data_IF_844586900310
#
_entry.id   IF_844586900310
#
_cell.length_a   1.000
_cell.length_b   1.000
_cell.length_c   1.000
_cell.angle_alpha   90.00
_cell.angle_beta   90.00
_cell.angle_gamma   90.00
#
_symmetry.space_group_name_H-M   'P 1'
#
loop_
_entity.id
_entity.type
_entity.pdbx_description
1 polymer ?
#
# COMPACT_ATOMS: atom_id res chain seq x y z
N UNK A 1 -1.48 2.08 4.93
CA UNK A 1 -0.45 2.69 4.14
C UNK A 1 0.34 3.51 5.50
N UNK A 2 1.44 3.16 5.90
CA UNK A 2 1.86 4.23 7.34
C UNK A 2 3.33 4.69 6.68
N UNK A 3 3.19 5.91 7.02
CA UNK A 3 4.69 6.79 6.66
C UNK A 3 5.36 6.99 8.17
N UNK A 4 6.56 6.36 8.50
CA UNK A 4 7.02 6.17 9.86
C UNK A 4 8.07 7.38 9.60
N UNK A 5 8.45 7.85 8.75
CA UNK A 5 9.47 9.30 8.54
C UNK A 5 8.55 10.68 9.54
N UNK A 6 7.27 10.71 8.99
CA UNK A 6 6.15 11.58 9.35
C UNK A 6 4.79 11.15 10.55
N UNK A 7 4.86 9.57 11.17
CA UNK A 7 4.25 8.94 11.52
C UNK A 7 2.37 9.37 11.05
N UNK A 8 2.63 9.06 9.83
CA UNK A 8 0.88 9.83 9.38
C UNK A 8 0.65 8.41 8.61
N UNK A 9 -0.41 7.71 9.23
CA UNK A 9 -0.97 6.74 8.69
C UNK A 9 -1.92 6.88 7.53
N UNK A 10 -2.67 6.30 6.42
CA UNK A 10 -3.30 6.10 5.58
C UNK A 10 -4.17 4.70 5.53
N UNK A 11 -5.59 4.62 5.97
CA UNK A 11 -6.31 3.73 5.67
C UNK A 11 -7.31 3.54 4.52
N UNK A 12 -7.19 2.78 3.47
CA UNK A 12 -8.10 2.69 2.73
C UNK A 12 -9.61 1.95 3.34
N UNK A 13 -10.40 2.16 3.22
CA UNK A 13 -11.94 0.87 3.78
C UNK A 13 -12.72 0.73 2.40
N UNK A 14 -11.98 -0.79 2.49
CA UNK A 14 -12.92 -1.16 1.42
C UNK A 14 -14.14 -1.92 1.28
N UNK A 15 -14.75 -1.98 0.72
CA UNK A 15 -16.31 -2.37 0.48
C UNK A 15 -16.29 -3.71 -0.28
N UNK A 16 -15.40 -4.11 -0.93
CA UNK A 16 -15.33 -4.94 -1.77
C UNK A 16 -14.04 -6.91 -1.23
N UNK A 17 -13.22 -7.06 -2.11
CA UNK A 17 -12.80 -7.83 -1.74
C UNK A 17 -10.93 -7.75 -2.35
N UNK A 18 -10.38 -8.32 -0.50
CA UNK A 18 -8.94 -7.92 -0.72
C UNK A 18 -8.52 -8.83 -1.68
N UNK A 19 -8.07 -7.83 -2.55
CA UNK A 19 -7.29 -7.96 -3.56
C UNK A 19 -5.82 -7.85 -4.61
N UNK A 20 -5.61 -7.85 -4.88
CA UNK A 20 -3.81 -7.21 -5.50
C UNK A 20 -3.86 -5.81 -6.04
N UNK A 21 -5.07 -5.24 -6.60
CA UNK A 21 -5.16 -4.33 -6.95
C UNK A 21 -6.75 -3.60 -5.78
N UNK A 22 -6.90 -3.92 -4.73
CA UNK A 22 -7.28 -3.15 -3.80
C UNK A 22 -5.97 -2.50 -3.01
N UNK A 23 -4.97 -3.26 -2.65
CA UNK A 23 -3.76 -3.41 -2.32
C UNK A 23 -3.08 -1.89 -2.66
N UNK A 24 -3.05 -2.28 -4.39
CA UNK A 24 -1.99 -1.08 -4.89
C UNK A 24 -3.15 -0.01 -4.90
N UNK A 25 -4.30 -0.11 -4.79
CA UNK A 25 -5.27 1.24 -4.63
C UNK A 25 -5.25 2.32 -3.54
N UNK A 26 -4.89 1.41 -2.27
CA UNK A 26 -5.05 1.95 -1.33
C UNK A 26 -3.34 2.49 -1.31
N UNK A 27 -2.18 1.99 -1.88
CA UNK A 27 -1.04 2.57 -2.09
C UNK A 27 -1.20 3.85 -2.93
N UNK A 28 -1.99 3.93 -4.00
CA UNK A 28 -2.13 5.00 -4.93
C UNK A 28 -2.68 6.04 -4.59
N UNK A 29 -4.10 5.88 -3.17
CA UNK A 29 -4.63 6.51 -2.62
C UNK A 29 -3.58 7.48 -1.28
N UNK A 30 -2.49 6.60 -0.96
CA UNK A 30 -1.86 7.21 -0.17
C UNK A 30 -0.93 8.24 -0.86
N UNK A 31 -0.14 7.83 -2.28
CA UNK A 31 0.58 8.50 -2.91
C UNK A 31 -0.33 9.90 -3.44
N UNK A 32 -1.32 10.10 -3.66
CA UNK A 32 -1.91 10.57 -4.23
C UNK A 32 -2.70 11.88 -3.23
N UNK A 33 -2.69 11.63 -1.70
CA UNK A 33 -3.33 12.43 -1.00
C UNK A 33 -2.30 13.24 -0.12
N UNK A 34 -1.03 12.07 0.14
CA UNK A 34 -0.22 12.59 1.30
C UNK A 34 1.07 12.25 0.31
N UNK A 35 1.50 11.33 0.13
CA UNK A 35 2.90 10.94 -0.53
C UNK A 35 3.67 11.71 -2.05
N UNK A 36 2.18 12.35 -2.57
CA UNK A 36 2.99 13.41 -3.66
C UNK A 36 3.14 14.73 -3.30
N UNK A 37 3.22 15.04 -2.38
CA UNK A 37 2.98 16.38 -2.09
C UNK A 37 4.84 16.87 -1.11
N UNK A 38 4.80 15.27 -0.45
CA UNK A 38 5.75 15.22 0.29
C UNK A 38 7.23 14.73 -0.55
N UNK A 39 6.99 13.72 -1.07
CA UNK A 39 8.09 13.11 -1.91
C UNK A 39 8.20 12.61 -3.44
N UNK A 40 7.17 13.81 -3.61
CA UNK A 40 6.92 14.19 -5.38
C UNK A 40 8.95 14.47 -6.19
N UNK A 41 9.36 14.57 -5.65
CA UNK A 41 10.59 14.84 -6.31
C UNK A 41 11.62 13.66 -6.00
N UNK A 42 11.28 13.00 -5.23
CA UNK A 42 11.68 11.35 -4.73
C UNK A 42 11.57 10.53 -6.54
N UNK A 43 12.61 9.59 -6.38
CA UNK A 43 12.50 8.99 -7.99
C UNK A 43 12.50 7.71 -7.44
N UNK A 44 12.31 7.34 -6.20
CA UNK A 44 12.46 6.01 -5.63
C UNK A 44 11.36 5.70 -4.17
N UNK A 45 10.24 4.83 -4.22
CA UNK A 45 9.56 4.69 -3.00
C UNK A 45 9.51 2.79 -2.60
N UNK A 46 9.87 3.07 -0.91
CA UNK A 46 10.34 1.87 -0.24
C UNK A 46 8.75 1.66 0.43
N UNK A 47 8.30 -0.01 -0.21
CA UNK A 47 7.50 -0.73 1.14
C UNK A 47 8.02 -1.43 1.41
N UNK A 48 7.49 -1.73 2.72
CA UNK A 48 7.60 -3.07 3.16
C UNK A 48 6.36 -3.44 3.80
N UNK A 49 6.07 -4.88 3.22
CA UNK A 49 5.07 -5.46 3.20
C UNK A 49 5.14 -6.96 3.75
N UNK A 50 3.95 -7.42 4.47
CA UNK A 50 4.61 -8.78 5.20
C UNK A 50 3.83 -10.26 4.99
N UNK A 51 3.55 -9.70 3.07
CA UNK A 51 3.28 -10.91 2.17
C UNK A 51 2.37 -11.70 2.38
N UNK A 52 1.42 -11.18 2.72
CA UNK A 52 0.01 -12.08 3.20
C UNK A 52 -0.75 -11.74 1.68
N UNK A 53 -1.53 -12.43 1.52
CA UNK A 53 -2.49 -12.83 0.42
C UNK A 53 -2.30 -11.64 -0.84
N UNK A 54 -2.61 -10.74 -0.39
CA UNK A 54 -2.70 -9.59 -1.79
C UNK A 54 -1.66 -9.00 -1.92
N UNK A 55 -0.92 -9.14 -0.94
CA UNK A 55 0.39 -8.14 -1.63
C UNK A 55 1.64 -9.30 -1.58
N UNK A 56 0.93 -10.52 -1.42
CA UNK A 56 2.34 -11.70 -1.62
C UNK A 56 3.11 -11.39 -2.80
N UNK A 57 4.61 -11.56 -2.35
CA UNK A 57 5.79 -11.40 -3.48
C UNK A 57 5.79 -12.67 -4.45
N UNK A 58 4.72 -14.06 -4.51
CA UNK A 58 4.05 -14.57 -5.24
C UNK A 58 2.89 -14.26 -6.58
N UNK A 59 2.22 -12.93 -6.07
CA UNK A 59 1.13 -12.68 -6.50
C UNK A 59 1.87 -12.07 -7.88
N UNK A 60 1.06 -12.51 -9.13
CA UNK A 60 1.45 -11.58 -10.38
C UNK A 60 0.72 -10.66 -10.29
N UNK A 61 -0.38 -10.86 -10.03
CA UNK A 61 -1.30 -9.21 -10.00
C UNK A 61 -1.06 -8.19 -9.46
N UNK A 62 -0.19 -8.82 -8.04
CA UNK A 62 0.36 -7.33 -6.89
C UNK A 62 1.90 -6.81 -8.29
N UNK A 63 2.41 -7.53 -8.64
CA UNK A 63 3.69 -7.02 -9.60
C UNK A 63 2.95 -6.39 -10.71
N UNK A 64 1.98 -7.28 -11.32
CA UNK A 64 1.16 -5.94 -12.68
C UNK A 64 0.90 -5.13 -12.15
N UNK A 65 0.00 -4.82 -11.03
CA UNK A 65 -0.69 -3.22 -10.47
C UNK A 65 0.65 -2.47 -9.77
N UNK A 66 1.75 -2.52 -9.25
CA UNK A 66 2.40 -2.42 -9.22
C UNK A 66 3.48 -1.44 -10.52
N UNK A 67 3.19 -2.28 -11.37
CA UNK A 67 4.20 -1.57 -12.74
C UNK A 67 3.08 -0.39 -13.41
N UNK A 68 2.03 -1.10 -12.61
CA UNK A 68 0.84 0.23 -13.81
C UNK A 68 0.99 1.60 -12.58
N UNK A 69 1.46 1.22 -11.37
CA UNK A 69 1.35 2.43 -10.56
C UNK A 69 2.96 3.45 -10.84
N UNK A 70 3.85 2.53 -10.92
CA UNK A 70 5.54 2.59 -11.64
C UNK A 70 5.27 3.44 -12.61
N UNK A 71 4.63 3.21 -13.91
CA UNK A 71 4.11 3.53 -14.83
C UNK A 71 3.19 5.62 -14.83
N UNK A 72 2.13 4.88 -13.78
CA UNK A 72 1.32 6.24 -13.85
C UNK A 72 2.42 7.49 -12.64
N UNK A 73 3.22 7.11 -11.96
CA UNK A 73 4.18 8.00 -11.06
C UNK A 73 5.66 8.37 -12.05
N UNK A 74 5.86 7.51 -12.22
CA UNK A 74 7.49 7.82 -12.97
C UNK A 74 8.33 7.51 -11.67
N UNK A 75 7.87 6.99 -10.17
CA UNK A 75 8.56 6.40 -9.45
C UNK A 75 9.04 4.96 -9.28
N UNK A 76 10.19 4.58 -9.09
CA UNK A 76 10.82 3.42 -8.72
C UNK A 76 10.19 2.37 -7.67
N UNK A 77 9.04 1.20 -7.67
CA UNK A 77 8.72 0.90 -6.65
C UNK A 77 9.17 -0.19 -6.12
N UNK A 78 9.94 0.07 -4.56
CA UNK A 78 11.18 -0.96 -4.22
C UNK A 78 10.43 -1.71 -3.07
N UNK A 79 9.69 -3.18 -3.19
CA UNK A 79 9.15 -3.65 -2.06
C UNK A 79 10.39 -4.62 -1.43
N UNK A 80 10.16 -4.51 -0.49
CA UNK A 80 10.61 -4.80 0.55
C UNK A 80 9.77 -6.14 1.34
N UNK A 81 9.42 -7.79 1.42
CA UNK A 81 8.80 -8.52 2.22
C UNK A 81 9.42 -9.19 3.79
N UNK A 82 8.31 -8.79 4.67
CA UNK A 82 8.91 -9.54 5.90
C UNK A 82 9.42 -10.80 5.85
N UNK A 83 9.97 -11.30 6.27
CA UNK A 83 9.97 -13.21 6.56
C UNK A 83 8.69 -13.62 7.18
N UNK A 84 8.49 -15.10 6.60
CA UNK A 84 7.43 -15.49 6.97
C UNK A 84 6.93 -15.84 8.34
N UNK A 85 5.74 -15.55 9.07
CA UNK A 85 5.90 -15.37 10.47
C UNK A 85 6.19 -14.30 11.09
N UNK A 86 6.68 -12.97 10.30
CA UNK A 86 7.17 -12.11 11.09
C UNK A 86 6.58 -10.81 11.02
N UNK A 87 4.95 -10.74 10.99
CA UNK A 87 4.10 -9.72 10.80
C UNK A 87 4.10 -8.61 11.79
N UNK A 88 4.53 -9.42 13.13
CA UNK A 88 4.51 -8.84 14.62
C UNK A 88 5.53 -7.41 14.50
N UNK A 89 6.55 -7.94 13.31
CA UNK A 89 7.60 -6.29 13.09
C UNK A 89 7.07 -5.09 12.49
N UNK A 90 6.18 -5.20 11.37
CA UNK A 90 5.23 -4.59 11.01
C UNK A 90 5.06 -3.66 11.55
N UNK A 91 6.08 -2.35 11.81
CA UNK A 91 5.83 -1.18 12.56
C UNK A 91 3.93 -0.72 12.54
N UNK A 92 3.07 -1.29 11.33
CA UNK A 92 1.81 -0.83 11.81
C UNK A 92 1.00 -1.38 12.64
N UNK A 93 1.52 -2.49 13.28
CA UNK A 93 0.31 -3.35 14.07
C UNK A 93 0.97 -2.55 15.51
N UNK A 94 1.91 -1.73 15.38
CA UNK A 94 2.51 -1.62 16.96
C UNK A 94 2.25 -0.24 16.99
N UNK A 95 2.10 0.80 15.79
CA UNK A 95 1.96 2.07 15.29
C UNK A 95 0.49 2.68 15.74
N UNK A 96 0.18 2.15 15.08
CA UNK A 96 -1.21 2.60 13.86
C UNK A 96 -2.42 1.92 14.52
N UNK A 97 -2.34 0.27 14.28
CA UNK A 97 -3.78 -0.28 14.88
C UNK A 97 -4.13 -0.49 16.25
N UNK A 98 -2.99 -0.95 16.96
CA UNK A 98 -3.38 -0.37 18.50
C UNK A 98 -4.10 1.11 19.09
N UNK A 99 -3.77 2.21 18.24
CA UNK A 99 -4.12 3.36 18.67
C UNK A 99 -5.78 3.38 17.66
N UNK A 100 -6.27 2.81 16.76
CA UNK A 100 -7.12 2.50 15.76
C UNK A 100 -8.15 1.91 16.61
N UNK A 101 -7.27 1.03 16.94
CA UNK A 101 -8.56 0.03 18.47
C UNK A 101 -9.08 0.56 19.49
N UNK A 102 -8.47 1.41 20.30
CA UNK A 102 -8.71 2.35 21.36
C UNK A 102 -9.93 3.01 21.06
N UNK A 103 -9.25 3.71 19.73
CA UNK A 103 -10.39 4.68 19.20
C UNK A 103 -11.67 4.36 19.19
N UNK A 104 -12.01 3.10 18.54
CA UNK A 104 -12.96 2.21 18.33
C UNK A 104 -13.96 1.72 19.77
N UNK A 105 -13.26 1.70 21.03
CA UNK A 105 -13.59 1.18 22.27
C UNK A 105 -14.53 1.75 22.69
N UNK A 106 -15.76 1.16 22.64
CA UNK A 106 -17.44 1.02 22.24
C UNK A 106 -17.86 1.98 21.70
N UNK A 107 -17.47 1.97 20.73
CA UNK A 107 -18.21 2.92 19.66
C UNK A 107 -19.12 1.64 18.30
N UNK A 108 -20.24 1.49 18.01
CA UNK A 108 -20.68 0.94 17.02
C UNK A 108 -20.50 0.84 15.87
N UNK A 109 -19.64 0.23 15.48
CA UNK A 109 -19.61 0.19 14.07
C UNK A 109 -20.48 0.00 13.14
N UNK A 110 -21.98 0.45 12.79
CA UNK A 110 -22.92 0.56 12.41
C UNK A 110 -22.96 0.28 11.19
N UNK A 111 -22.34 2.26 10.68
CA UNK A 111 -22.14 2.39 8.80
C UNK A 111 -20.73 2.01 8.56
N UNK A 112 -20.50 2.35 7.14
CA UNK A 112 -18.99 2.80 6.72
C UNK A 112 -18.51 4.05 6.84
N UNK A 113 -19.58 4.66 7.10
CA UNK A 113 -19.23 6.54 7.57
C UNK A 113 -18.56 6.52 9.09
N UNK A 114 -19.34 5.70 10.27
CA UNK A 114 -19.13 5.51 11.28
C UNK A 114 -17.51 4.69 11.46
N UNK A 115 -16.91 3.81 10.55
CA UNK A 115 -15.94 3.01 10.43
C UNK A 115 -14.81 4.20 9.92
N UNK A 116 -15.28 4.96 8.98
CA UNK A 116 -13.92 5.82 8.32
C UNK A 116 -13.70 6.88 9.79
N UNK A 117 -15.20 7.36 10.09
CA UNK A 117 -14.66 8.98 10.99
C UNK A 117 -13.87 7.95 11.98
N UNK A 118 -14.16 6.99 12.78
CA UNK A 118 -13.64 6.68 13.65
C UNK A 118 -12.14 6.33 13.66
N UNK A 119 -11.57 5.55 12.27
CA UNK A 119 -10.35 5.70 12.48
C UNK A 119 -9.42 6.73 11.54
N UNK A 120 -10.39 8.09 11.14
CA UNK A 120 -9.30 9.15 10.54
C UNK A 120 -9.47 10.20 11.76
N UNK A 121 -10.27 10.47 12.86
CA UNK A 121 -10.03 10.72 14.16
C UNK A 121 -9.05 9.92 15.55
N UNK A 122 -8.26 8.75 14.94
CA UNK A 122 -7.24 8.77 15.83
C UNK A 122 -5.98 9.20 15.72
N UNK A 123 -5.95 10.05 16.91
CA UNK A 123 -4.77 11.14 17.23
C UNK A 123 -3.90 10.68 18.18
N UNK A 124 -2.51 10.45 18.42
CA UNK A 124 -1.85 10.66 19.51
C UNK A 124 -0.96 11.97 20.09
N UNK A 125 -0.71 11.71 21.26
CA UNK A 125 0.08 13.08 21.88
C UNK A 125 1.98 12.65 21.12
N UNK A 126 2.24 11.87 20.69
CA UNK A 126 3.78 11.25 19.86
C UNK A 126 3.48 12.35 18.29
N UNK A 127 2.16 12.08 18.11
CA UNK A 127 2.64 12.70 17.17
C UNK A 127 1.46 12.27 15.70
N UNK A 128 1.25 10.65 16.22
CA UNK A 128 0.72 10.02 14.69
C UNK A 128 -1.10 10.62 14.39
N UNK A 129 -1.03 10.74 13.27
CA UNK A 129 -1.75 11.06 12.49
C UNK A 129 -2.49 10.07 11.40
N UNK A 130 -3.79 9.15 11.76
CA UNK A 130 -4.35 8.24 11.32
C UNK A 130 -5.12 9.19 10.23
N UNK A 131 -5.70 8.55 8.84
CA UNK A 131 -6.67 9.28 7.86
C UNK A 131 -7.39 8.30 7.02
N UNK A 132 -8.67 8.35 7.08
CA UNK A 132 -9.32 7.34 6.27
C UNK A 132 -10.24 7.63 5.67
N UNK A 133 -10.44 6.53 4.15
CA UNK A 133 -11.28 7.14 3.04
C UNK A 133 -12.02 5.76 2.65
N UNK A 134 -13.48 5.84 2.45
CA UNK A 134 -13.69 4.72 1.92
C UNK A 134 -14.03 4.20 0.64
N UNK A 135 -13.08 3.16 -0.11
CA UNK A 135 -12.72 2.55 -1.11
C UNK A 135 -14.17 2.07 -1.73
N UNK A 136 -15.19 2.68 -2.31
CA UNK A 136 -16.34 1.95 -3.24
C UNK A 136 -15.98 1.68 -4.23
N UNK A 137 -14.76 0.84 -4.68
CA UNK A 137 -14.13 0.24 -6.07
C UNK A 137 -14.72 -1.22 -5.82
N UNK A 138 -15.21 -2.03 -6.94
CA UNK A 138 -15.61 -3.22 -6.92
C UNK A 138 -13.95 -4.23 -7.70
N UNK A 139 -13.93 -5.17 -6.96
CA UNK A 139 -12.49 -6.10 -7.03
C UNK A 139 -12.69 -7.40 -7.18
N UNK A 140 -12.43 -7.57 -8.70
CA UNK A 140 -13.07 -9.10 -9.01
C UNK A 140 -11.98 -9.96 -8.57
N UNK A 141 -12.21 -11.23 -8.09
CA UNK A 141 -11.51 -12.71 -7.50
C UNK A 141 -11.17 -13.12 -8.85
N UNK A 142 -9.57 -13.48 -8.44
CA UNK A 142 -9.18 -14.33 -9.60
C UNK A 142 -8.53 -14.25 -10.83
N UNK A 143 -8.54 -12.73 -10.83
CA UNK A 143 -7.87 -12.52 -12.44
C UNK A 143 -6.80 -12.89 -12.25
N UNK A 144 -6.40 -13.63 -13.42
CA UNK A 144 -5.34 -14.53 -13.82
C UNK A 144 -4.10 -13.50 -14.54
N UNK A 145 -2.68 -13.47 -14.14
CA UNK A 145 -2.10 -13.09 -15.37
C UNK A 145 -1.69 -13.60 -15.89
N UNK A 146 -1.33 -13.72 -17.18
CA UNK A 146 -0.25 -14.55 -18.24
C UNK A 146 1.06 -13.90 -17.99
N UNK A 147 1.59 -15.25 -18.34
CA UNK A 147 3.49 -15.15 -18.24
C UNK A 147 3.29 -13.97 -19.21
N UNK A 148 3.14 -13.91 -20.38
CA UNK A 148 3.61 -12.68 -21.56
C UNK A 148 3.48 -11.40 -20.56
N UNK A 149 2.06 -10.73 -20.15
CA UNK A 149 2.01 -9.86 -19.80
C UNK A 149 2.40 -9.74 -18.05
N UNK A 150 3.35 -10.50 -17.29
CA UNK A 150 3.99 -10.81 -15.96
C UNK A 150 5.84 -10.33 -16.71
N UNK A 151 6.15 -10.81 -17.92
CA UNK A 151 7.37 -10.77 -18.73
C UNK A 151 7.50 -9.26 -19.66
N UNK A 152 6.27 -8.29 -19.44
CA UNK A 152 6.31 -7.05 -20.02
C UNK A 152 6.68 -6.25 -18.95
N UNK A 153 6.26 -6.71 -17.13
CA UNK A 153 7.23 -5.73 -16.39
C UNK A 153 8.67 -5.50 -16.16
N UNK A 154 8.45 -4.75 -15.65
CA UNK A 154 10.35 -4.25 -15.56
C UNK A 154 10.98 -4.74 -14.14
N UNK A 155 10.52 -5.72 -14.05
CA UNK A 155 10.92 -6.45 -12.63
C UNK A 155 12.79 -6.46 -12.44
N UNK A 156 13.13 -5.91 -11.38
CA UNK A 156 14.82 -5.98 -10.96
C UNK A 156 14.62 -6.86 -9.78
N UNK A 157 14.69 -8.32 -9.24
CA UNK A 157 15.20 -8.77 -8.36
C UNK A 157 16.37 -8.32 -7.38
N UNK A 158 16.31 -8.17 -6.05
CA UNK A 158 17.07 -7.84 -5.24
C UNK A 158 18.27 -8.62 -4.83
N UNK A 159 19.81 -8.52 -5.04
CA UNK A 159 20.65 -9.45 -4.69
C UNK A 159 20.48 -10.48 -3.52
N UNK A 160 19.97 -9.23 -2.82
CA UNK A 160 19.90 -10.18 -0.96
C UNK A 160 18.10 -10.61 -0.93
N UNK A 161 17.77 -11.62 -1.15
CA UNK A 161 16.54 -12.28 -1.06
C UNK A 161 15.57 -11.74 -2.20
N UNK A 162 16.37 -12.13 -3.41
CA UNK A 162 15.74 -11.47 -4.51
C UNK A 162 14.45 -12.51 -5.17
N UNK A 163 13.93 -13.61 -4.00
CA UNK A 163 13.01 -14.38 -4.87
C UNK A 163 11.97 -13.66 -3.57
N UNK A 164 11.73 -12.55 -3.52
CA UNK A 164 10.26 -11.46 -2.67
C UNK A 164 10.67 -10.08 -2.75
N UNK A 165 12.04 -9.94 -2.67
CA UNK A 165 11.75 -8.80 -2.68
C UNK A 165 12.80 -8.07 -4.56
N UNK A 166 11.69 -7.35 -4.78
CA UNK A 166 11.61 -6.58 -5.62
C UNK A 166 12.07 -4.87 -6.27
N UNK A 167 12.76 -4.77 -7.12
CA UNK A 167 12.38 -3.27 -7.50
C UNK A 167 11.78 -3.67 -8.73
N UNK A 168 10.49 -2.60 -8.84
CA UNK A 168 10.06 -2.36 -10.26
C UNK A 168 9.97 -0.95 -10.59
N UNK A 169 10.55 -0.94 -12.09
CA UNK A 169 10.59 0.31 -12.48
C UNK A 169 9.92 0.86 -13.99
N UNK A 170 9.83 2.23 -14.00
CA UNK A 170 8.44 2.68 -14.48
C UNK A 170 9.12 2.32 -16.19
N UNK A 171 8.24 1.93 -17.41
CA UNK A 171 8.65 1.41 -18.41
C UNK A 171 8.53 2.99 -19.20
N UNK A 172 8.08 3.71 -18.82
CA UNK A 172 7.88 5.36 -19.40
C UNK A 172 8.68 6.06 -18.61
N UNK A 173 10.05 6.75 -18.91
CA UNK A 173 10.09 8.21 -18.15
C UNK A 173 9.36 9.22 -17.94
N UNK A 174 9.16 10.06 -16.49
CA UNK A 174 7.95 10.29 -16.43
C UNK A 174 7.65 11.72 -17.45
N UNK A 175 6.38 11.98 -17.62
CA UNK A 175 6.25 12.55 -18.37
C UNK A 175 6.61 13.90 -18.36
N UNK A 176 7.78 15.06 -18.62
CA UNK A 176 8.15 16.01 -18.31
C UNK A 176 7.13 17.02 -19.08
N UNK A 177 5.64 17.17 -18.28
CA UNK A 177 5.08 18.49 -18.33
C UNK A 177 5.79 19.47 -18.57
N UNK A 178 5.16 20.29 -19.94
CA UNK A 178 5.71 21.54 -20.26
C UNK A 178 4.69 22.45 -18.85
#
# INVERSE_FOLDING_TARGET
MYDIHRDEALVSVGISHDTAQFAVAAIRLWWRKLGRKQYGAGRRLLITADSGGSNSSRNRLWKLELQKFADETGVIIEVCHYPPGTSKWNKIEHRVFCHITRNWRGVPLETHEIVVSSIGHTRTASGLEAHAWLDEASYEKRIKVSDETLAECLIKRHDFHGEWNDEIHPRKPPHSGN
#
